data_IF_568552625485
#
_entry.id   IF_568552625485
#
_cell.length_a   1.000
_cell.length_b   1.000
_cell.length_c   1.000
_cell.angle_alpha   90.00
_cell.angle_beta   90.00
_cell.angle_gamma   90.00
#
_symmetry.space_group_name_H-M   'P 1'
#
loop_
_entity.id
_entity.type
_entity.pdbx_description
1 polymer ?
#
# COMPACT_ATOMS: atom_id res chain seq x y z
N UNK A 1 17.78 21.41 -8.95
CA UNK A 1 16.54 20.45 -10.12
C UNK A 1 15.34 19.94 -9.74
N UNK A 2 13.99 20.97 -9.76
CA UNK A 2 12.98 20.38 -9.47
C UNK A 2 12.00 19.76 -10.19
N UNK A 3 12.55 18.63 -10.59
CA UNK A 3 11.91 17.28 -10.81
C UNK A 3 11.10 17.07 -10.42
N UNK A 4 9.51 17.49 -11.07
CA UNK A 4 8.29 16.96 -10.88
C UNK A 4 8.13 15.16 -11.33
N UNK A 5 8.54 14.55 -10.37
CA UNK A 5 8.29 12.92 -10.60
C UNK A 5 6.63 13.09 -10.60
N UNK A 6 6.02 12.53 -11.68
CA UNK A 6 4.70 11.97 -11.58
C UNK A 6 5.07 10.94 -10.66
N UNK A 7 3.82 10.45 -9.96
CA UNK A 7 3.76 9.67 -8.63
C UNK A 7 3.09 8.23 -9.47
N UNK A 8 3.98 6.87 -9.46
CA UNK A 8 3.86 5.60 -9.93
C UNK A 8 2.27 5.23 -8.87
N UNK A 9 1.31 5.30 -10.02
CA UNK A 9 0.13 4.57 -9.24
C UNK A 9 -0.01 2.68 -9.29
N UNK A 10 -0.54 2.29 -8.74
CA UNK A 10 -0.81 0.77 -8.80
C UNK A 10 -2.17 0.24 -8.07
N UNK A 11 -3.49 0.04 -8.79
CA UNK A 11 -4.40 -0.65 -8.34
C UNK A 11 -4.73 -2.39 -8.63
N UNK A 12 -5.47 -2.30 -7.39
CA UNK A 12 -5.41 -3.74 -7.17
C UNK A 12 -6.80 -4.09 -6.10
N UNK A 13 -7.58 -5.43 -6.53
CA UNK A 13 -8.38 -5.44 -5.68
C UNK A 13 -8.76 -6.43 -4.49
N UNK A 14 -8.84 -5.88 -3.58
CA UNK A 14 -8.95 -6.58 -2.33
C UNK A 14 -10.22 -7.53 -1.86
N UNK A 15 -10.70 -8.74 -0.98
CA UNK A 15 -11.62 -9.14 -0.66
C UNK A 15 -11.85 -8.58 1.47
N UNK A 16 -12.70 -8.10 1.57
CA UNK A 16 -13.22 -8.32 2.77
C UNK A 16 -13.53 -9.83 3.22
N UNK A 17 -12.56 -10.76 3.97
CA UNK A 17 -12.65 -11.76 4.83
C UNK A 17 -13.95 -11.38 6.47
N UNK A 18 -14.21 -12.15 6.66
CA UNK A 18 -14.38 -11.94 8.06
C UNK A 18 -13.48 -11.45 9.16
N UNK A 19 -14.36 -10.86 9.99
CA UNK A 19 -13.56 -9.64 11.05
C UNK A 19 -13.27 -10.41 11.51
N UNK A 20 -12.08 -9.78 12.12
CA UNK A 20 -11.00 -10.57 13.25
C UNK A 20 -12.12 -10.63 14.47
N UNK A 21 -11.16 -11.29 15.79
CA UNK A 21 -11.96 -10.85 16.93
C UNK A 21 -11.74 -10.02 17.88
N UNK A 22 -10.72 -9.05 17.25
CA UNK A 22 -10.37 -7.91 17.91
C UNK A 22 -11.29 -6.85 17.28
N UNK A 23 -12.55 -7.05 16.15
CA UNK A 23 -13.12 -6.30 15.39
C UNK A 23 -12.37 -5.43 13.93
N UNK A 24 -11.07 -5.62 14.13
CA UNK A 24 -10.32 -5.46 13.03
C UNK A 24 -10.50 -5.98 11.99
N UNK A 25 -10.62 -5.48 10.98
CA UNK A 25 -10.93 -5.70 9.12
C UNK A 25 -9.91 -6.72 8.33
N UNK A 26 -10.50 -7.96 8.23
CA UNK A 26 -9.53 -8.62 7.62
C UNK A 26 -9.46 -8.83 6.27
N UNK A 27 -8.20 -8.43 5.09
CA UNK A 27 -8.28 -7.90 3.69
C UNK A 27 -7.49 -9.52 3.18
N UNK A 28 -8.34 -9.87 2.50
CA UNK A 28 -7.85 -10.97 1.28
C UNK A 28 -7.77 -10.74 -0.17
N UNK A 29 -6.73 -11.32 -0.58
CA UNK A 29 -6.90 -11.20 -2.04
C UNK A 29 -5.63 -11.95 -2.32
N UNK A 30 -5.03 -11.98 -4.02
CA UNK A 30 -3.93 -12.28 -4.18
C UNK A 30 -2.75 -11.48 -3.72
N UNK A 31 -2.88 -10.35 -3.64
CA UNK A 31 -2.14 -9.07 -3.14
C UNK A 31 -2.01 -9.17 -1.75
N UNK A 32 -2.46 -9.97 -0.68
CA UNK A 32 -2.77 -9.46 0.46
C UNK A 32 -1.87 -10.85 1.64
N UNK A 33 -0.86 -10.26 1.88
CA UNK A 33 0.42 -11.42 2.63
C UNK A 33 0.50 -10.96 3.80
N UNK A 34 1.30 -11.81 4.53
CA UNK A 34 1.10 -12.24 5.91
C UNK A 34 -0.07 -12.92 6.91
N UNK A 35 0.10 -13.17 8.07
CA UNK A 35 -1.40 -13.44 9.19
C UNK A 35 -2.52 -12.60 8.49
N UNK A 36 -3.57 -13.10 9.74
CA UNK A 36 -4.95 -12.56 9.02
C UNK A 36 -4.70 -11.25 9.39
N UNK A 37 -4.20 -10.80 10.73
CA UNK A 37 -3.67 -9.86 11.94
C UNK A 37 -2.87 -8.85 11.24
N UNK A 38 -1.82 -9.09 10.50
CA UNK A 38 -1.00 -8.50 9.91
C UNK A 38 -0.74 -8.15 8.35
N UNK A 39 -1.70 -8.57 7.97
CA UNK A 39 -2.11 -8.56 6.59
C UNK A 39 -1.13 -7.55 5.73
N UNK A 40 -0.58 -7.70 4.88
CA UNK A 40 0.10 -6.62 3.97
C UNK A 40 0.35 -6.67 2.66
N UNK A 41 0.47 -6.06 1.68
CA UNK A 41 0.91 -5.60 0.17
C UNK A 41 2.33 -5.37 -0.04
N UNK A 42 3.26 -6.32 -0.84
CA UNK A 42 4.43 -5.73 -1.59
C UNK A 42 4.00 -4.47 -3.01
N UNK A 43 4.88 -3.26 -2.35
CA UNK A 43 5.53 -3.00 -3.62
C UNK A 43 6.91 -3.17 -4.03
N UNK A 44 7.01 -4.07 -5.55
CA UNK A 44 8.53 -4.24 -5.33
C UNK A 44 9.46 -3.46 -6.26
N UNK A 45 10.21 -3.36 -6.36
CA UNK A 45 11.08 -1.76 -7.16
C UNK A 45 12.50 -2.96 -7.28
N UNK A 46 13.40 -2.35 -8.77
CA UNK A 46 14.05 -2.77 -9.45
C UNK A 46 14.00 -4.06 -9.86
N UNK A 47 15.26 -4.96 -9.39
CA UNK A 47 15.36 -6.54 -9.96
C UNK A 47 13.92 -7.07 -9.54
N UNK A 48 13.28 -6.94 -8.18
CA UNK A 48 12.13 -7.51 -8.01
C UNK A 48 10.99 -6.95 -8.66
N UNK A 49 11.06 -6.03 -9.40
CA UNK A 49 9.79 -5.60 -10.39
C UNK A 49 9.94 -5.95 -11.60
N UNK A 50 11.16 -6.96 -12.04
CA UNK A 50 11.12 -7.25 -13.19
C UNK A 50 12.37 -6.34 -14.43
N UNK A 51 13.04 -4.92 -13.40
CA UNK A 51 13.60 -4.25 -14.33
C UNK A 51 15.15 -5.01 -14.36
N UNK A 52 15.47 -5.77 -15.09
CA UNK A 52 16.64 -6.05 -15.36
C UNK A 52 17.56 -5.04 -15.48
N UNK A 53 18.71 -5.24 -14.77
CA UNK A 53 20.26 -4.35 -14.33
C UNK A 53 19.82 -3.48 -13.61
N UNK A 54 18.55 -3.43 -12.67
CA UNK A 54 18.73 -2.42 -11.66
C UNK A 54 19.81 -1.97 -11.00
N UNK A 55 20.07 -1.40 -10.05
CA UNK A 55 21.08 -1.77 -9.00
C UNK A 55 20.47 -1.97 -7.70
N UNK A 56 19.21 -1.90 -7.82
CA UNK A 56 18.44 -1.97 -6.61
C UNK A 56 17.48 -3.34 -6.66
N UNK A 57 17.62 -4.23 -5.48
CA UNK A 57 16.56 -5.18 -5.52
C UNK A 57 16.02 -4.97 -3.90
N UNK A 58 14.86 -4.16 -4.41
CA UNK A 58 14.22 -4.12 -3.04
C UNK A 58 12.52 -4.05 -3.10
N UNK A 59 11.63 -4.38 -2.38
CA UNK A 59 10.16 -4.03 -1.84
C UNK A 59 9.95 -3.55 -0.37
N UNK A 60 9.08 -2.85 -0.49
CA UNK A 60 8.40 -1.87 0.58
C UNK A 60 6.88 -2.90 1.21
N UNK A 61 7.24 -2.92 2.38
CA UNK A 61 5.59 -3.24 2.62
C UNK A 61 4.69 -2.30 3.10
N UNK A 62 3.31 -2.77 3.05
CA UNK A 62 2.31 -1.56 3.13
C UNK A 62 1.40 -2.53 4.09
N UNK A 63 1.32 -2.15 4.94
CA UNK A 63 0.36 -2.79 6.53
C UNK A 63 -1.07 -2.33 6.20
N UNK A 64 -1.95 -3.20 5.09
CA UNK A 64 -3.19 -3.06 5.67
C UNK A 64 -3.69 -3.11 6.96
N UNK A 65 -3.21 -3.99 8.17
CA UNK A 65 -3.96 -3.52 9.54
C UNK A 65 -3.67 -1.81 9.75
N UNK A 66 -2.68 -1.07 8.99
CA UNK A 66 -2.89 0.40 9.48
C UNK A 66 -3.50 1.44 8.67
N UNK A 67 -4.52 0.48 8.27
CA UNK A 67 -5.95 1.62 7.20
C UNK A 67 -6.60 2.03 8.66
N UNK A 68 -7.00 3.34 8.35
CA UNK A 68 -7.77 3.73 9.68
C UNK A 68 -9.14 3.01 9.13
N UNK A 69 -10.24 2.89 10.24
CA UNK A 69 -11.41 2.40 10.15
C UNK A 69 -12.09 3.16 9.78
N UNK A 70 -12.27 4.49 9.35
CA UNK A 70 -13.00 5.60 9.25
C UNK A 70 -12.88 5.40 7.57
N UNK A 71 -11.33 5.43 7.16
CA UNK A 71 -11.68 4.88 5.32
C UNK A 71 -11.82 4.19 5.30
N UNK A 72 -11.99 2.68 5.91
CA UNK A 72 -12.92 1.35 5.61
C UNK A 72 -14.17 1.84 5.27
N UNK A 73 -14.69 2.54 6.24
CA UNK A 73 -16.25 2.70 6.44
C UNK A 73 -16.82 3.70 5.37
N UNK A 74 -16.02 4.71 5.22
CA UNK A 74 -16.00 5.80 4.12
C UNK A 74 -16.08 5.20 2.54
N UNK A 75 -15.23 4.02 2.58
CA UNK A 75 -14.84 3.08 0.88
C UNK A 75 -15.85 2.66 0.75
N UNK A 76 -16.56 1.81 1.77
CA UNK A 76 -18.29 1.20 2.15
C UNK A 76 -18.96 1.13 2.09
N UNK A 77 -19.30 2.65 2.33
CA UNK A 77 -20.71 3.68 2.24
C UNK A 77 -20.75 4.17 1.18
N UNK A 78 -19.76 4.62 0.33
CA UNK A 78 -19.69 5.51 -0.82
C UNK A 78 -19.43 4.38 -1.95
N UNK A 79 -18.68 2.99 -1.83
CA UNK A 79 -18.54 2.64 -2.85
C UNK A 79 -16.86 2.58 -3.64
N UNK A 80 -16.30 3.84 -2.84
CA UNK A 80 -14.87 4.65 -2.98
C UNK A 80 -13.73 3.78 -2.92
N UNK A 81 -13.02 4.11 -4.02
CA UNK A 81 -11.69 3.33 -3.86
C UNK A 81 -10.89 4.27 -2.48
N UNK A 82 -9.96 3.38 -1.78
CA UNK A 82 -9.08 3.55 -0.52
C UNK A 82 -7.62 3.83 -0.91
N UNK A 83 -7.11 4.61 -0.79
CA UNK A 83 -5.74 5.03 -1.65
C UNK A 83 -4.76 5.31 -0.51
N UNK A 84 -3.92 4.70 -0.56
CA UNK A 84 -2.40 5.41 -0.07
C UNK A 84 -1.38 6.03 -0.21
N UNK A 85 -0.94 6.77 0.04
CA UNK A 85 0.41 7.90 -0.31
C UNK A 85 1.30 7.76 0.25
N UNK A 86 2.44 7.58 -0.20
CA UNK A 86 3.97 7.20 0.17
C UNK A 86 5.24 7.66 -0.68
N UNK A 87 6.04 8.04 0.26
CA UNK A 87 7.74 8.88 -0.17
C UNK A 87 8.03 7.69 -0.88
N UNK A 88 7.46 7.76 -2.35
CA UNK A 88 8.63 6.83 -2.91
C UNK A 88 10.18 6.47 -3.15
N UNK A 89 10.93 7.36 -2.17
CA UNK A 89 12.49 7.31 -2.61
C UNK A 89 13.06 7.32 -1.04
N UNK A 90 13.69 7.34 -0.76
CA UNK A 90 14.50 6.78 0.73
C UNK A 90 15.98 7.94 0.38
N UNK A 91 16.41 8.19 1.54
CA UNK A 91 17.33 8.95 2.10
C UNK A 91 18.90 8.54 1.05
N UNK A 92 19.07 7.38 0.52
CA UNK A 92 20.17 6.93 -0.59
C UNK A 92 19.41 7.30 -1.68
N UNK A 93 18.53 7.93 -2.25
CA UNK A 93 17.98 8.06 -3.72
C UNK A 93 17.42 7.14 -3.81
N UNK A 94 17.50 5.35 -4.02
CA UNK A 94 16.95 4.58 -3.99
C UNK A 94 15.57 4.47 -3.10
N UNK A 95 15.00 3.32 -4.00
CA UNK A 95 13.44 3.31 -3.53
C UNK A 95 13.15 3.22 -2.42
N UNK A 96 11.95 3.34 -1.87
CA UNK A 96 11.49 2.86 -0.85
C UNK A 96 11.18 1.41 -0.64
N UNK A 97 11.78 0.77 0.67
CA UNK A 97 11.71 -0.70 1.22
C UNK A 97 11.65 -1.02 2.35
N UNK A 98 11.58 -2.04 3.17
CA UNK A 98 10.90 -2.49 4.27
C UNK A 98 9.84 -2.50 4.52
N UNK A 99 9.12 -2.66 5.74
CA UNK A 99 8.04 -2.21 6.14
C UNK A 99 7.70 -1.00 6.57
N UNK A 100 7.06 -0.30 5.80
CA UNK A 100 6.85 0.86 6.63
C UNK A 100 5.79 1.51 7.50
N UNK A 101 6.52 2.65 8.31
CA UNK A 101 5.89 2.89 9.59
C UNK A 101 4.03 3.76 9.33
N UNK A 102 3.44 3.02 10.07
CA UNK A 102 2.45 4.47 10.37
C UNK A 102 2.51 5.80 9.89
N UNK A 103 3.37 6.29 10.16
CA UNK A 103 3.52 7.55 9.59
C UNK A 103 4.12 8.17 8.06
N UNK A 104 4.47 7.07 7.89
CA UNK A 104 5.07 7.07 6.03
C UNK A 104 4.11 6.99 5.14
N UNK A 105 2.85 6.62 5.83
CA UNK A 105 1.69 6.29 4.97
C UNK A 105 0.46 7.46 5.12
N UNK A 106 0.07 7.42 4.09
CA UNK A 106 -1.26 8.54 3.90
C UNK A 106 -1.79 7.48 3.28
N UNK A 107 -3.60 7.35 4.55
CA UNK A 107 -4.47 6.96 3.96
C UNK A 107 -6.07 8.00 3.61
N UNK A 108 -6.41 7.36 2.46
CA UNK A 108 -7.73 8.25 2.37
C UNK A 108 -8.50 7.98 1.29
N UNK A 109 -9.79 7.99 0.46
CA UNK A 109 -10.27 7.53 -0.26
C UNK A 109 -9.81 8.52 -1.28
N UNK A 110 -9.67 7.18 -2.52
CA UNK A 110 -8.98 8.59 -4.08
C UNK A 110 -10.20 9.12 -4.11
N UNK A 111 -10.02 10.23 -4.58
CA UNK A 111 -10.43 11.51 -5.40
C UNK A 111 -10.56 11.65 -6.73
N UNK A 112 -10.56 11.11 -7.60
CA UNK A 112 -9.96 10.81 -8.96
C UNK A 112 -10.18 8.86 -9.18
N UNK A 113 -11.19 8.45 -10.05
CA UNK A 113 -11.18 7.86 -11.15
C UNK A 113 -12.29 8.19 -12.18
N UNK A 114 -10.91 8.57 -12.95
CA UNK A 114 -11.37 8.86 -14.32
C UNK A 114 -10.83 8.01 -15.48
#
# INVERSE_FOLDING_TARGET
>A
MDGQHEPLRFEFSLRLGLPLSTGAVNFLGEFAQGPSSERFVYINSGTLAGQAGSPWTRRAKLKLASIPQEVVDAALSSGGVIEARVQGTMGDGGPVCASLKPHAVVWGIAHDVA
#
